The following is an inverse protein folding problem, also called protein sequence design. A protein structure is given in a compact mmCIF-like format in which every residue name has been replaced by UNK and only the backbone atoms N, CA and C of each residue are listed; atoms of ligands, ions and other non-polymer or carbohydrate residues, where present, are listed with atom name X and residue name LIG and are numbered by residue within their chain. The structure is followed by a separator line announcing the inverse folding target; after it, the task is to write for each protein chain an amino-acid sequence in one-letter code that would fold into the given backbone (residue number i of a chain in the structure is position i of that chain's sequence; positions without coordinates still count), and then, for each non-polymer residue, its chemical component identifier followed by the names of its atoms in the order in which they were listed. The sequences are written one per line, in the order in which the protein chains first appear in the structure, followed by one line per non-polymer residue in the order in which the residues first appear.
data_IF_049451028766
#
_entry.id   IF_049451028766
#
_cell.length_a   1.000
_cell.length_b   1.000
_cell.length_c   1.000
_cell.angle_alpha   90.00
_cell.angle_beta   90.00
_cell.angle_gamma   90.00
#
_symmetry.space_group_name_H-M   'P 1'
#
loop_
_entity.id
_entity.type
_entity.pdbx_description
1 polymer ?
#
# COMPACT_ATOMS: atom_id res chain seq x y z
N UNK A 1 13.60 -21.07 -10.12
CA UNK A 1 14.21 -20.97 -11.32
C UNK A 1 13.47 -20.42 -12.36
N UNK A 2 12.16 -21.50 -12.30
CA UNK A 2 11.07 -21.27 -13.53
C UNK A 2 10.32 -19.47 -13.05
N UNK A 3 10.07 -19.71 -11.79
CA UNK A 3 8.30 -18.34 -11.30
C UNK A 3 10.24 -17.24 -11.43
N UNK A 4 11.42 -17.26 -10.71
CA UNK A 4 12.42 -15.97 -11.36
C UNK A 4 11.81 -15.31 -12.76
N UNK A 5 12.62 -16.44 -13.42
CA UNK A 5 12.30 -15.77 -14.89
C UNK A 5 11.03 -14.86 -15.09
N UNK A 6 9.96 -15.62 -14.76
CA UNK A 6 8.67 -15.31 -14.55
C UNK A 6 8.72 -13.13 -14.16
N UNK A 7 8.90 -13.40 -12.86
CA UNK A 7 8.74 -12.16 -12.14
C UNK A 7 9.65 -11.26 -12.26
N UNK A 8 10.53 -11.28 -12.94
CA UNK A 8 11.87 -10.46 -13.66
C UNK A 8 10.83 -9.70 -14.78
N UNK A 9 10.84 -10.43 -15.76
CA UNK A 9 10.03 -10.41 -16.97
C UNK A 9 8.56 -9.56 -17.16
N UNK A 10 7.69 -9.76 -16.04
CA UNK A 10 6.58 -9.28 -15.78
C UNK A 10 7.27 -7.78 -15.47
N UNK A 11 7.84 -7.55 -14.56
CA UNK A 11 8.10 -6.49 -14.25
C UNK A 11 9.10 -5.29 -15.15
N UNK A 12 9.32 -6.22 -16.08
CA UNK A 12 9.91 -5.34 -17.46
C UNK A 12 8.96 -4.95 -18.39
N UNK A 13 8.56 -6.02 -18.61
CA UNK A 13 7.16 -5.77 -19.10
C UNK A 13 6.54 -4.61 -19.00
N UNK A 14 5.98 -4.66 -17.73
CA UNK A 14 5.25 -3.63 -17.05
C UNK A 14 5.96 -2.07 -17.26
N UNK A 15 7.28 -2.57 -16.89
CA UNK A 15 8.24 -0.80 -16.88
C UNK A 15 8.02 -0.43 -18.34
N UNK A 16 7.91 -1.19 -19.62
CA UNK A 16 8.21 -0.62 -20.70
C UNK A 16 6.91 -0.03 -21.36
N UNK A 17 5.72 -1.09 -20.62
CA UNK A 17 4.78 -0.90 -21.07
C UNK A 17 3.94 0.93 -20.20
N UNK A 18 4.53 1.04 -19.40
CA UNK A 18 4.43 2.35 -18.75
C UNK A 18 5.54 3.73 -19.41
N UNK A 19 6.71 3.23 -19.82
CA UNK A 19 6.93 4.24 -20.60
C UNK A 19 6.35 4.18 -21.99
N UNK A 20 5.63 3.38 -22.67
CA UNK A 20 5.00 3.57 -24.14
C UNK A 20 3.42 4.39 -24.06
N UNK A 21 3.06 3.79 -22.67
CA UNK A 21 1.58 4.06 -22.18
C UNK A 21 1.96 6.42 -22.27
N UNK A 22 3.62 6.39 -21.30
CA UNK A 22 3.24 7.73 -21.11
C UNK A 22 3.89 8.75 -22.39
N UNK A 23 4.30 8.19 -22.57
CA UNK A 23 5.39 8.34 -24.53
C UNK A 23 4.22 8.86 -25.22
N UNK A 24 2.92 8.07 -25.72
CA UNK A 24 1.45 7.91 -25.93
C UNK A 24 0.36 9.15 -25.63
N UNK A 25 0.45 9.50 -24.08
CA UNK A 25 -0.46 10.51 -22.84
C UNK A 25 0.34 11.89 -23.41
N UNK A 26 1.62 11.90 -24.02
CA UNK A 26 2.20 13.27 -24.02
C UNK A 26 1.45 13.48 -25.54
N UNK A 27 1.79 12.92 -26.50
CA UNK A 27 1.82 13.38 -27.88
C UNK A 27 -0.02 13.40 -28.01
N UNK A 28 -0.57 12.53 -27.61
CA UNK A 28 -1.43 12.05 -28.18
C UNK A 28 -3.24 13.08 -26.83
N UNK A 29 -2.87 12.92 -25.84
CA UNK A 29 -3.35 13.36 -24.92
C UNK A 29 -4.78 13.26 -24.70
N UNK A 30 -6.06 14.29 -25.27
CA UNK A 30 -7.37 14.02 -25.13
C UNK A 30 -7.82 13.03 -26.29
N UNK A 31 -7.01 12.92 -27.11
CA UNK A 31 -7.55 12.03 -28.37
C UNK A 31 -7.55 10.49 -27.99
N UNK A 32 -5.97 10.06 -27.27
CA UNK A 32 -6.00 8.73 -26.67
C UNK A 32 -6.62 8.85 -25.64
N UNK A 33 -7.21 9.36 -24.80
CA UNK A 33 -8.30 9.17 -23.38
C UNK A 33 -9.13 9.09 -24.39
N UNK A 34 -10.23 9.74 -25.32
CA UNK A 34 -11.20 9.20 -26.23
C UNK A 34 -10.82 8.05 -26.55
N UNK A 35 -10.06 7.41 -27.29
CA UNK A 35 -9.67 6.60 -27.84
C UNK A 35 -10.10 5.38 -26.68
N UNK A 36 -8.92 5.69 -25.28
CA UNK A 36 -9.00 4.19 -24.42
C UNK A 36 -10.63 4.25 -23.70
N UNK A 37 -11.59 5.03 -23.94
CA UNK A 37 -12.66 5.39 -23.44
C UNK A 37 -13.71 4.70 -24.62
N UNK A 38 -13.33 4.87 -26.23
CA UNK A 38 -13.97 3.69 -26.71
C UNK A 38 -13.98 2.81 -26.93
N UNK A 39 -12.30 1.95 -26.40
CA UNK A 39 -12.35 0.60 -26.72
C UNK A 39 -13.24 -0.13 -24.69
N UNK A 40 -13.51 1.32 -23.86
CA UNK A 40 -14.09 0.89 -22.55
C UNK A 40 -15.47 0.28 -22.63
N UNK A 41 -16.12 1.26 -23.68
CA UNK A 41 -17.56 1.33 -24.43
C UNK A 41 -17.53 0.04 -25.60
N UNK A 42 -16.80 -0.07 -26.47
CA UNK A 42 -16.54 -1.80 -26.83
C UNK A 42 -16.91 -2.47 -26.18
N UNK A 43 -15.57 -2.37 -24.68
CA UNK A 43 -15.78 -3.72 -23.23
C UNK A 43 -17.35 -4.31 -22.98
N UNK A 44 -18.09 -2.98 -22.63
CA UNK A 44 -19.06 -2.88 -22.15
C UNK A 44 -20.20 -3.68 -23.02
N UNK A 45 -20.38 -2.90 -24.19
CA UNK A 45 -21.58 -3.20 -25.10
C UNK A 45 -21.06 -5.11 -25.25
N UNK A 46 -20.19 -5.11 -25.51
CA UNK A 46 -19.90 -6.49 -25.63
C UNK A 46 -20.03 -7.86 -24.56
N UNK A 47 -20.01 -7.20 -23.55
CA UNK A 47 -19.79 -7.80 -22.13
C UNK A 47 -21.72 -8.00 -21.92
N UNK A 48 -22.31 -6.88 -22.49
CA UNK A 48 -23.59 -6.23 -21.89
C UNK A 48 -24.61 -7.45 -22.70
N UNK A 49 -23.87 -7.31 -23.89
CA UNK A 49 -24.98 -8.09 -25.50
C UNK A 49 -24.32 -9.28 -25.01
N UNK A 50 -23.64 -10.01 -24.81
CA UNK A 50 -22.99 -11.79 -24.63
C UNK A 50 -23.51 -12.35 -23.22
N UNK A 51 -23.89 -11.02 -22.66
CA UNK A 51 -24.75 -11.71 -21.35
C UNK A 51 -26.14 -11.95 -21.82
N UNK A 52 -26.69 -10.71 -22.37
CA UNK A 52 -28.01 -11.15 -22.31
C UNK A 52 -28.20 -12.30 -23.33
N UNK A 53 -27.33 -12.68 -24.87
CA UNK A 53 -27.52 -13.59 -26.00
C UNK A 53 -27.18 -14.62 -24.30
N UNK A 54 -26.48 -15.08 -23.82
CA UNK A 54 -26.21 -16.08 -23.01
C UNK A 54 -27.68 -16.46 -21.90
N UNK A 55 -28.48 -15.46 -21.34
CA UNK A 55 -29.52 -15.27 -20.64
C UNK A 55 -30.68 -15.74 -21.65
N UNK A 56 -30.93 -15.38 -22.76
CA UNK A 56 -31.80 -15.40 -23.57
C UNK A 56 -32.00 -16.05 -24.65
N UNK A 57 -30.64 -16.61 -25.29
CA UNK A 57 -30.87 -17.69 -26.30
C UNK A 57 -30.03 -19.19 -25.74
N UNK A 58 -29.22 -18.88 -24.63
CA UNK A 58 -28.52 -20.57 -23.90
C UNK A 58 -29.20 -20.56 -22.11
N UNK A 59 -30.27 -19.86 -22.23
CA UNK A 59 -31.49 -19.92 -21.07
C UNK A 59 -30.66 -19.76 -19.67
N UNK A 60 -29.58 -19.28 -19.72
CA UNK A 60 -28.80 -19.79 -18.42
C UNK A 60 -28.73 -18.29 -17.17
N UNK A 61 -29.86 -19.09 -16.39
CA UNK A 61 -30.55 -18.39 -15.75
C UNK A 61 -29.93 -17.54 -14.59
N UNK A 62 -28.53 -18.05 -14.02
CA UNK A 62 -27.35 -17.66 -13.06
C UNK A 62 -26.92 -16.08 -13.48
N UNK A 63 -27.12 -15.48 -14.62
CA UNK A 63 -26.50 -14.34 -15.46
C UNK A 63 -27.58 -13.12 -15.16
N UNK A 64 -27.72 -11.93 -14.46
CA UNK A 64 -28.77 -10.81 -14.06
C UNK A 64 -29.09 -10.59 -15.03
N UNK A 65 -29.91 -9.87 -15.58
CA UNK A 65 -30.76 -9.17 -16.48
C UNK A 65 -30.40 -8.16 -16.21
N UNK A 66 -30.16 -7.32 -14.75
CA UNK A 66 -30.06 -5.83 -14.73
C UNK A 66 -28.95 -5.29 -14.75
N UNK A 67 -27.58 -6.44 -14.49
CA UNK A 67 -26.57 -6.03 -14.85
C UNK A 67 -25.97 -6.16 -16.52
N UNK A 68 -26.92 -7.02 -16.64
CA UNK A 68 -26.52 -7.25 -18.66
C UNK A 68 -26.84 -5.68 -19.34
N UNK A 69 -27.85 -5.41 -18.92
CA UNK A 69 -28.94 -4.50 -19.35
C UNK A 69 -28.01 -2.76 -19.09
N UNK A 70 -27.63 -2.70 -17.76
CA UNK A 70 -26.59 -1.80 -17.40
C UNK A 70 -25.80 -1.61 -17.98
N UNK A 71 -24.60 -2.41 -18.16
CA UNK A 71 -23.65 -2.59 -18.92
C UNK A 71 -23.96 -2.00 -20.28
N UNK A 72 -24.33 -2.56 -21.60
CA UNK A 72 -25.22 -2.06 -22.54
C UNK A 72 -25.80 -0.55 -22.08
N UNK A 73 -26.51 0.02 -21.26
CA UNK A 73 -27.04 1.63 -21.07
C UNK A 73 -25.59 2.05 -20.48
N UNK A 74 -25.01 1.70 -19.91
CA UNK A 74 -23.55 2.26 -19.51
C UNK A 74 -22.50 3.08 -20.75
N UNK A 75 -22.43 1.46 -21.26
CA UNK A 75 -21.52 1.46 -22.97
C UNK A 75 -22.29 2.67 -23.53
N UNK A 76 -23.70 2.80 -23.97
CA UNK A 76 -24.19 3.68 -25.02
C UNK A 76 -24.45 5.38 -24.74
N UNK A 77 -24.30 5.10 -23.39
CA UNK A 77 -24.47 6.67 -22.75
C UNK A 77 -22.70 6.98 -22.88
N UNK A 78 -22.04 6.34 -22.38
CA UNK A 78 -20.64 7.35 -22.23
C UNK A 78 -20.20 7.39 -23.94
N UNK A 79 -20.25 6.43 -24.40
CA UNK A 79 -19.79 6.14 -26.07
C UNK A 79 -20.69 7.88 -26.81
N UNK A 80 -21.72 7.64 -26.52
CA UNK A 80 -22.67 8.86 -26.88
C UNK A 80 -21.85 9.92 -26.54
N UNK A 81 -21.35 10.48 -25.21
CA UNK A 81 -21.12 11.39 -24.36
C UNK A 81 -19.65 11.65 -24.64
N UNK A 82 -18.56 10.55 -25.38
CA UNK A 82 -17.37 10.60 -25.57
C UNK A 82 -17.39 11.32 -27.36
N UNK A 83 -18.50 10.95 -28.21
CA UNK A 83 -18.21 11.44 -28.95
C UNK A 83 -19.15 12.95 -29.17
N UNK A 84 -19.96 13.50 -28.37
CA UNK A 84 -20.72 14.20 -28.65
C UNK A 84 -19.98 15.47 -27.70
N UNK A 85 -19.07 14.54 -27.37
CA UNK A 85 -18.43 16.39 -26.03
C UNK A 85 -17.38 15.87 -25.84
N UNK A 86 -15.90 16.50 -24.79
CA UNK A 86 -15.03 15.86 -24.20
C UNK A 86 -15.35 15.74 -22.80
N UNK A 87 -17.04 15.95 -22.20
CA UNK A 87 -17.11 15.49 -21.00
C UNK A 87 -16.64 14.56 -20.29
N UNK A 88 -16.29 13.08 -20.86
CA UNK A 88 -15.76 12.16 -20.59
C UNK A 88 -14.25 12.18 -19.43
N UNK A 89 -13.92 12.79 -20.81
CA UNK A 89 -12.16 13.31 -20.81
C UNK A 89 -12.22 14.23 -19.30
N UNK A 90 -12.87 15.05 -19.71
CA UNK A 90 -12.91 16.69 -18.29
C UNK A 90 -13.37 15.64 -17.07
N UNK A 91 -13.87 14.66 -17.01
CA UNK A 91 -14.81 14.17 -15.51
C UNK A 91 -13.15 13.06 -15.36
N UNK A 92 -12.39 12.78 -15.86
CA UNK A 92 -11.41 11.88 -15.94
C UNK A 92 -9.99 12.85 -15.22
N UNK A 93 -9.93 14.42 -15.95
CA UNK A 93 -9.10 15.42 -15.42
C UNK A 93 -9.48 16.00 -14.26
N UNK A 94 -10.86 16.17 -13.81
CA UNK A 94 -11.50 16.21 -12.75
C UNK A 94 -10.79 15.72 -11.65
N UNK A 95 -11.37 14.01 -11.59
CA UNK A 95 -10.43 13.40 -10.99
C UNK A 95 -8.99 13.30 -10.33
N UNK A 96 -8.17 13.27 -11.63
CA UNK A 96 -7.27 13.72 -11.18
C UNK A 96 -6.65 14.92 -10.60
N UNK A 97 -7.34 15.97 -10.64
CA UNK A 97 -6.91 17.20 -9.79
C UNK A 97 -7.78 17.30 -8.41
N UNK A 98 -8.44 16.56 -8.28
CA UNK A 98 -9.32 16.17 -6.90
C UNK A 98 -8.18 15.42 -6.14
N UNK A 99 -7.56 14.20 -6.86
CA UNK A 99 -6.37 13.65 -6.37
C UNK A 99 -5.48 14.17 -5.37
N UNK A 100 -5.09 15.45 -6.28
CA UNK A 100 -3.96 16.34 -6.45
C UNK A 100 -4.12 17.28 -5.12
N UNK A 101 -5.92 17.49 -4.92
CA UNK A 101 -5.99 18.20 -4.26
C UNK A 101 -6.30 17.81 -2.19
N UNK A 102 -6.20 16.18 -2.47
CA UNK A 102 -6.37 15.37 -1.32
C UNK A 102 -4.94 14.85 -1.19
N UNK A 103 -4.15 15.18 -1.83
CA UNK A 103 -2.57 15.30 -2.09
C UNK A 103 -2.22 16.07 -1.14
N UNK A 104 -2.62 17.34 -1.56
CA UNK A 104 -2.12 18.58 -1.08
C UNK A 104 -2.77 18.58 0.51
N UNK A 105 -4.03 18.09 0.29
CA UNK A 105 -4.50 18.27 2.23
C UNK A 105 -3.74 17.43 3.02
N UNK A 106 -2.72 15.88 2.71
CA UNK A 106 -1.96 15.45 3.55
C UNK A 106 -0.93 15.72 3.76
N UNK A 107 -0.70 16.32 2.72
CA UNK A 107 0.90 17.10 3.29
C UNK A 107 0.84 18.52 4.05
N UNK A 108 -0.45 19.44 3.47
CA UNK A 108 -0.87 20.25 4.46
C UNK A 108 -0.94 20.12 6.16
N UNK A 109 -1.52 18.55 6.48
CA UNK A 109 -1.70 18.44 7.78
C UNK A 109 -0.70 17.89 8.11
N UNK A 110 0.19 17.13 6.88
CA UNK A 110 1.87 16.54 7.89
C UNK A 110 2.81 17.95 7.86
N UNK A 111 2.64 19.20 7.29
CA UNK A 111 3.14 20.59 7.97
C UNK A 111 2.47 20.78 9.21
N UNK A 112 1.17 20.92 9.49
CA UNK A 112 0.76 21.25 10.91
C UNK A 112 1.21 20.35 11.81
N UNK A 113 1.27 19.33 11.95
CA UNK A 113 1.58 18.56 12.62
C UNK A 113 3.28 18.53 12.98
N UNK A 114 4.16 18.78 12.07
CA UNK A 114 5.39 19.37 12.60
C UNK A 114 5.60 20.31 12.72
N UNK A 115 4.69 21.29 12.70
CA UNK A 115 4.58 22.53 13.21
C UNK A 115 4.58 22.61 14.66
N UNK A 116 3.09 21.65 14.84
CA UNK A 116 2.88 21.66 16.67
C UNK A 116 3.56 20.26 17.42
N UNK A 117 4.34 19.48 16.40
CA UNK A 117 5.87 18.48 17.51
C UNK A 117 7.34 19.39 17.14
N UNK A 118 7.40 20.57 16.40
CA UNK A 118 8.52 21.66 16.86
C UNK A 118 9.62 20.57 15.57
N UNK A 119 9.35 20.00 14.76
CA UNK A 119 10.18 19.09 14.28
C UNK A 119 10.89 19.94 13.24
N UNK A 120 11.77 19.81 12.55
CA UNK A 120 12.92 20.67 11.64
C UNK A 120 12.17 19.86 10.43
N UNK A 121 12.62 20.55 9.12
CA UNK A 121 11.84 19.59 7.64
C UNK A 121 10.83 19.79 7.09
N UNK A 122 9.57 20.62 8.53
CA UNK A 122 7.82 21.09 8.00
C UNK A 122 8.24 22.01 6.65
N UNK A 123 9.17 22.75 6.32
CA UNK A 123 9.06 24.05 5.45
C UNK A 123 8.52 22.70 3.77
N UNK A 124 9.33 21.93 3.58
CA UNK A 124 9.25 20.74 2.46
C UNK A 124 7.54 20.73 2.44
N UNK A 125 6.98 20.04 3.04
CA UNK A 125 5.83 19.50 3.16
C UNK A 125 5.00 20.35 2.74
N UNK A 126 5.10 21.87 3.06
CA UNK A 126 4.50 23.36 3.15
C UNK A 126 4.76 23.90 1.63
N UNK A 127 5.99 23.60 1.06
CA UNK A 127 6.11 23.59 -0.33
C UNK A 127 5.00 22.75 -1.51
N UNK A 128 5.61 21.59 -1.24
CA UNK A 128 4.60 20.04 -1.44
C UNK A 128 3.18 20.79 -1.65
N UNK A 129 2.60 21.33 0.01
CA UNK A 129 1.16 21.42 -0.57
C UNK A 129 0.56 22.80 -1.12
N UNK A 130 1.43 24.09 -1.23
CA UNK A 130 1.41 25.01 -1.80
C UNK A 130 1.64 24.55 -3.61
N UNK A 131 2.29 23.71 -4.12
CA UNK A 131 2.78 23.06 -5.56
C UNK A 131 1.68 22.12 -5.76
N UNK A 132 1.29 21.18 -5.26
CA UNK A 132 -0.08 20.29 -5.67
C UNK A 132 -1.67 20.99 -5.40
N UNK A 133 -1.69 22.11 -4.11
CA UNK A 133 -2.90 23.06 -4.27
C UNK A 133 -2.80 23.62 -5.84
N UNK A 134 -1.73 24.38 -6.41
CA UNK A 134 -1.71 25.20 -7.93
C UNK A 134 -2.33 24.46 -8.73
N UNK A 135 -1.40 23.07 -8.72
CA UNK A 135 -2.14 21.82 -9.99
C UNK A 135 -3.02 21.51 -10.22
N UNK A 136 -3.82 21.03 -8.72
CA UNK A 136 -4.55 20.52 -8.51
C UNK A 136 -5.46 21.73 -9.23
N UNK A 137 -5.74 22.84 -8.22
CA UNK A 137 -6.92 23.61 -8.54
C UNK A 137 -7.09 24.25 -10.13
N UNK A 138 -5.81 24.56 -10.79
CA UNK A 138 -5.80 24.86 -11.96
C UNK A 138 -6.11 23.44 -12.78
N UNK A 139 -6.22 22.16 -12.43
CA UNK A 139 -6.56 21.15 -13.23
C UNK A 139 -8.21 20.99 -12.62
N UNK A 140 -8.58 21.36 -12.05
CA UNK A 140 -10.49 21.36 -11.63
C UNK A 140 -10.88 22.70 -12.37
N UNK A 141 -10.20 23.71 -12.13
CA UNK A 141 -11.13 24.92 -12.85
C UNK A 141 -10.69 25.17 -14.05
N UNK A 142 -9.61 24.90 -14.74
CA UNK A 142 -9.76 24.68 -16.04
C UNK A 142 -9.73 23.64 -17.04
N UNK A 143 -10.39 22.88 -16.88
CA UNK A 143 -10.60 21.72 -17.73
C UNK A 143 -10.47 22.13 -19.41
N UNK A 144 -10.97 22.89 -19.20
CA UNK A 144 -11.46 23.83 -21.02
C UNK A 144 -9.96 24.21 -21.52
N UNK A 145 -8.89 23.90 -21.06
CA UNK A 145 -7.69 24.47 -21.94
C UNK A 145 -6.90 23.24 -22.03
N UNK A 146 -7.62 22.36 -23.34
CA UNK A 146 -6.93 21.11 -23.78
C UNK A 146 -6.66 20.07 -23.01
N UNK A 147 -6.62 20.15 -21.72
CA UNK A 147 -5.86 19.09 -20.86
C UNK A 147 -4.83 18.73 -21.08
N UNK A 148 -3.10 19.39 -21.76
CA UNK A 148 -2.15 19.08 -22.51
C UNK A 148 -1.20 18.99 -21.30
N UNK A 149 -1.63 20.28 -20.31
CA UNK A 149 -0.69 20.30 -19.00
C UNK A 149 -0.76 18.94 -18.10
N UNK A 150 -1.63 18.65 -18.04
CA UNK A 150 -2.00 17.55 -17.11
C UNK A 150 -1.83 16.27 -17.54
N UNK A 151 -1.72 16.02 -19.08
CA UNK A 151 -1.27 14.61 -19.71
C UNK A 151 -0.11 14.80 -19.82
N UNK A 152 0.86 15.93 -19.80
CA UNK A 152 2.28 15.72 -19.57
C UNK A 152 2.64 15.67 -18.10
N UNK A 153 2.21 15.90 -17.29
CA UNK A 153 2.65 15.69 -16.14
C UNK A 153 2.21 13.98 -15.69
N UNK A 154 0.92 13.74 -16.50
CA UNK A 154 0.80 12.04 -15.83
C UNK A 154 1.79 11.18 -17.06
N UNK A 155 2.15 11.70 -18.20
CA UNK A 155 2.70 11.29 -18.95
C UNK A 155 4.52 11.17 -18.84
N UNK A 156 5.02 12.17 -18.05
CA UNK A 156 6.45 12.14 -17.19
C UNK A 156 6.31 11.01 -15.78
N UNK A 157 5.15 11.69 -15.26
CA UNK A 157 5.00 10.50 -14.34
C UNK A 157 5.02 8.48 -14.87
N UNK A 158 3.87 8.59 -15.74
CA UNK A 158 4.54 6.81 -16.42
C UNK A 158 5.93 6.88 -16.99
N UNK A 159 6.25 7.60 -17.11
CA UNK A 159 7.70 7.65 -17.68
C UNK A 159 8.63 7.36 -16.67
N UNK A 160 8.64 8.16 -15.71
CA UNK A 160 9.59 8.08 -14.96
C UNK A 160 9.38 6.19 -14.09
N UNK A 161 8.25 6.26 -13.62
CA UNK A 161 7.63 5.21 -13.22
C UNK A 161 8.05 3.56 -14.15
N UNK A 162 7.78 3.76 -15.35
CA UNK A 162 8.57 2.83 -16.55
C UNK A 162 9.57 2.46 -16.23
N UNK A 163 10.44 3.90 -16.18
CA UNK A 163 12.56 3.79 -16.32
C UNK A 163 12.62 3.02 -14.70
N UNK A 164 11.86 3.02 -13.91
CA UNK A 164 11.75 2.73 -12.28
C UNK A 164 11.97 1.02 -12.42
N UNK A 165 11.01 0.61 -13.16
CA UNK A 165 10.65 -0.46 -13.51
C UNK A 165 11.17 -1.52 -14.79
N UNK A 166 11.71 -0.86 -15.38
CA UNK A 166 13.06 -1.52 -16.27
C UNK A 166 14.04 -1.54 -16.13
N UNK A 167 14.58 -0.26 -15.15
CA UNK A 167 15.67 -0.54 -14.38
C UNK A 167 15.84 -2.22 -13.44
N UNK A 168 14.36 -1.74 -12.45
CA UNK A 168 14.73 -2.83 -11.47
C UNK A 168 14.42 -4.53 -12.15
N UNK A 169 13.69 -4.70 -13.29
CA UNK A 169 13.63 -5.53 -14.19
C UNK A 169 14.73 -5.97 -14.85
N UNK A 170 15.86 -5.46 -15.74
CA UNK A 170 16.96 -5.26 -15.99
C UNK A 170 18.02 -5.82 -15.20
N UNK A 171 17.90 -5.37 -14.03
CA UNK A 171 19.26 -6.20 -12.78
C UNK A 171 18.90 -7.00 -12.33
N UNK A 172 17.50 -7.45 -12.00
CA UNK A 172 17.37 -8.45 -11.60
C UNK A 172 17.99 -9.84 -11.98
N UNK A 173 18.43 -9.92 -12.87
CA UNK A 173 19.77 -11.18 -12.86
C UNK A 173 21.31 -10.75 -12.23
N UNK A 174 21.44 -9.51 -12.56
CA UNK A 174 22.89 -8.86 -12.04
C UNK A 174 22.56 -8.55 -10.24
N UNK A 175 21.20 -8.42 -9.79
CA UNK A 175 21.41 -8.62 -8.21
C UNK A 175 21.37 -9.81 -7.95
N UNK A 176 20.63 -10.87 -8.52
CA UNK A 176 21.14 -12.14 -8.07
C UNK A 176 22.44 -12.69 -8.19
N UNK A 177 23.25 -12.46 -9.08
CA UNK A 177 24.74 -12.84 -9.05
C UNK A 177 25.73 -11.51 -7.99
N UNK A 178 25.34 -10.56 -7.43
CA UNK A 178 26.05 -9.93 -6.70
C UNK A 178 25.66 -9.82 -5.39
N UNK A 179 24.46 -10.50 -5.09
CA UNK A 179 24.05 -9.88 -3.23
C UNK A 179 24.16 -9.27 -2.41
N UNK A 180 24.10 -7.85 -3.46
CA UNK A 180 24.44 -6.50 -3.18
C UNK A 180 23.35 -5.54 -2.77
N UNK A 181 23.04 -5.58 -1.63
CA UNK A 181 21.53 -4.24 -1.34
C UNK A 181 21.70 -2.85 -1.35
N UNK A 182 21.71 -2.59 -3.01
CA UNK A 182 21.81 -0.96 -3.45
C UNK A 182 21.23 -0.04 -3.34
N UNK A 183 21.15 1.21 -2.08
CA UNK A 183 19.53 1.70 -2.14
C UNK A 183 19.45 1.83 -3.57
N UNK A 184 17.65 2.16 -4.05
CA UNK A 184 17.35 2.63 -5.12
C UNK A 184 16.33 3.45 -4.80
N UNK A 185 16.45 4.40 -5.65
CA UNK A 185 15.26 5.21 -6.13
C UNK A 185 14.01 4.51 -6.55
N UNK A 186 13.11 4.26 -6.02
CA UNK A 186 11.72 4.16 -6.52
C UNK A 186 10.80 4.76 -6.97
N UNK A 187 9.99 4.96 -7.77
CA UNK A 187 8.71 5.34 -8.35
C UNK A 187 7.62 4.82 -7.86
N UNK A 188 6.73 5.38 -6.46
CA UNK A 188 5.77 3.88 -6.39
C UNK A 188 4.34 4.30 -6.89
N UNK A 189 3.38 3.54 -7.02
CA UNK A 189 2.41 3.79 -7.59
C UNK A 189 1.52 4.78 -6.29
N UNK A 190 0.40 5.72 -7.50
CA UNK A 190 -0.94 6.37 -6.58
C UNK A 190 -1.18 5.84 -5.32
N UNK A 191 -1.32 5.96 -4.35
CA UNK A 191 -1.45 5.29 -2.71
C UNK A 191 -2.88 5.04 -3.25
N UNK A 192 -3.99 5.55 -4.01
CA UNK A 192 -5.07 4.87 -4.28
C UNK A 192 -5.34 3.45 -4.66
N UNK A 193 -4.37 3.23 -5.52
CA UNK A 193 -4.04 1.84 -6.31
C UNK A 193 -3.37 1.48 -4.86
N UNK A 194 -2.25 1.92 -4.61
CA UNK A 194 -1.62 0.92 -3.74
C UNK A 194 -2.44 0.72 -2.22
N UNK A 195 -3.30 1.29 -1.97
CA UNK A 195 -4.24 0.93 -1.22
C UNK A 195 -4.67 -0.43 -0.70
N UNK A 196 -5.01 -0.72 -2.62
CA UNK A 196 -5.93 -2.19 -2.65
C UNK A 196 -4.89 -3.16 -3.02
N UNK A 197 -3.38 -3.24 -3.25
CA UNK A 197 -2.78 -4.71 -2.68
C UNK A 197 -2.93 -5.63 -1.81
N UNK A 198 -3.44 -4.81 -0.35
CA UNK A 198 -3.34 -6.05 0.78
C UNK A 198 -4.96 -6.65 0.59
N UNK A 199 -5.84 -6.17 0.22
CA UNK A 199 -7.00 -6.63 -0.04
C UNK A 199 -6.71 -7.26 -1.37
N UNK A 200 -6.27 -6.96 -2.74
CA UNK A 200 -6.09 -8.40 -3.87
C UNK A 200 -5.44 -9.50 -2.99
N UNK A 201 -4.25 -9.51 -2.45
CA UNK A 201 -3.84 -10.61 -1.65
C UNK A 201 -4.27 -11.36 -1.07
N UNK A 202 -5.04 -11.15 0.17
CA UNK A 202 -5.90 -11.59 0.45
C UNK A 202 -6.86 -12.49 -0.22
N UNK A 203 -7.75 -12.02 -1.00
CA UNK A 203 -8.60 -12.78 -2.17
C UNK A 203 -7.82 -13.62 -2.69
N UNK A 204 -6.71 -13.65 -3.45
CA UNK A 204 -5.92 -14.44 -3.83
C UNK A 204 -5.54 -15.12 -3.22
N UNK A 205 -5.45 -15.74 -2.08
CA UNK A 205 -5.11 -16.21 -1.13
C UNK A 205 -6.16 -17.22 -1.14
N UNK A 206 -7.09 -16.42 -0.79
CA UNK A 206 -8.99 -17.46 -0.39
C UNK A 206 -9.04 -17.87 -1.46
N UNK A 207 -9.22 -17.55 -2.68
CA UNK A 207 -9.36 -18.48 -3.82
C UNK A 207 -8.93 -19.80 -4.16
N UNK A 208 -7.17 -19.38 -3.64
CA UNK A 208 -6.12 -20.81 -3.62
C UNK A 208 -6.84 -21.93 -2.42
N UNK A 209 -7.46 -21.77 -1.28
CA UNK A 209 -7.52 -21.96 -0.15
C UNK A 209 -8.51 -22.77 -0.68
N UNK A 210 -9.82 -22.54 -1.53
CA UNK A 210 -10.84 -22.45 -1.89
C UNK A 210 -11.11 -23.84 -3.31
N UNK A 211 -9.88 -23.73 -3.80
CA UNK A 211 -9.48 -24.99 -4.64
C UNK A 211 -8.90 -25.93 -4.53
N UNK A 212 -7.91 -25.43 -3.32
CA UNK A 212 -7.48 -27.02 -2.08
C UNK A 212 -8.23 -27.57 -1.49
N UNK A 213 -8.31 -28.87 -1.77
CA UNK A 213 -9.29 -29.61 -0.62
C UNK A 213 -8.02 -30.23 0.32
N UNK A 214 -6.98 -29.05 0.79
CA UNK A 214 -6.56 -29.52 2.00
C UNK A 214 -7.22 -29.68 3.06
N UNK A 215 -6.63 -30.43 4.61
CA UNK A 215 -6.70 -29.92 6.00
C UNK A 215 -6.18 -28.52 6.36
N UNK A 216 -7.29 -27.63 7.24
CA UNK A 216 -7.03 -26.44 7.68
C UNK A 216 -5.78 -26.73 8.26
N UNK A 217 -4.06 -25.97 8.11
CA UNK A 217 -3.46 -25.85 8.23
C UNK A 217 -3.33 -24.17 9.26
N UNK A 218 -2.57 -24.61 10.43
CA UNK A 218 -2.63 -23.39 11.45
C UNK A 218 -1.69 -22.01 10.93
N UNK A 219 -0.81 -22.43 10.00
CA UNK A 219 0.19 -21.82 9.09
C UNK A 219 0.39 -22.18 8.05
N UNK A 220 0.72 -21.16 7.19
CA UNK A 220 0.95 -22.03 6.13
C UNK A 220 2.39 -21.51 5.88
N UNK A 221 3.64 -22.24 5.74
CA UNK A 221 4.98 -21.15 5.60
C UNK A 221 5.28 -21.62 3.76
N UNK A 222 6.10 -21.16 3.57
CA UNK A 222 6.51 -20.99 2.34
C UNK A 222 8.61 -20.75 2.30
N UNK A 223 9.02 -21.50 2.83
CA UNK A 223 10.99 -21.06 2.76
C UNK A 223 11.12 -21.76 1.66
N UNK A 224 11.87 -20.57 1.21
CA UNK A 224 12.89 -20.66 0.31
C UNK A 224 14.24 -21.36 0.01
N UNK A 225 15.37 -21.13 1.36
CA UNK A 225 16.18 -21.71 2.10
C UNK A 225 16.28 -21.96 3.53
N UNK A 226 16.06 -23.29 3.62
CA UNK A 226 15.92 -23.70 4.91
C UNK A 226 17.13 -23.63 5.79
N UNK A 227 18.20 -23.43 5.51
CA UNK A 227 19.19 -23.29 5.43
C UNK A 227 19.88 -21.89 6.34
N UNK A 228 19.17 -20.99 6.36
CA UNK A 228 19.21 -19.61 6.68
C UNK A 228 18.05 -19.26 7.78
N UNK A 229 18.82 -18.65 8.77
CA UNK A 229 17.84 -18.15 10.02
C UNK A 229 16.79 -17.04 9.52
N UNK A 230 15.65 -16.94 10.07
CA UNK A 230 14.44 -15.73 9.90
C UNK A 230 14.93 -15.06 11.39
N UNK A 231 15.76 -13.85 10.65
CA UNK A 231 16.21 -12.85 12.38
C UNK A 231 15.18 -11.95 12.12
N UNK A 232 14.42 -11.31 12.03
CA UNK A 232 13.19 -10.86 11.42
C UNK A 232 12.08 -10.86 10.47
N UNK A 233 10.70 -10.72 11.04
CA UNK A 233 9.51 -10.93 10.42
C UNK A 233 8.69 -9.99 10.11
N UNK A 234 8.27 -9.23 9.18
CA UNK A 234 7.55 -8.41 8.83
C UNK A 234 6.11 -8.82 8.32
N UNK A 235 5.23 -8.25 9.19
CA UNK A 235 3.57 -8.96 9.68
C UNK A 235 2.91 -7.90 8.84
N UNK A 236 2.26 -7.96 8.19
CA UNK A 236 1.50 -7.37 6.92
C UNK A 236 -0.12 -7.73 7.65
N UNK A 237 -1.24 -6.37 8.16
CA UNK A 237 -2.33 -7.37 8.76
C UNK A 237 -2.98 -7.23 7.83
N UNK A 238 -4.22 -7.61 7.27
CA UNK A 238 -5.10 -7.43 6.39
C UNK A 238 -6.55 -7.97 6.79
N UNK A 239 -7.70 -6.98 6.49
CA UNK A 239 -9.07 -7.60 6.85
C UNK A 239 -9.97 -7.08 5.57
N UNK A 240 -11.23 -8.00 5.43
CA UNK A 240 -12.02 -7.33 4.70
C UNK A 240 -13.35 -6.53 5.72
N UNK A 241 -13.43 -6.39 6.48
CA UNK A 241 -14.10 -6.01 7.40
C UNK A 241 -14.70 -4.32 7.19
N UNK A 242 -13.59 -3.55 7.30
CA UNK A 242 -13.52 -2.04 6.98
C UNK A 242 -12.46 -1.36 6.10
N UNK A 243 -12.42 -0.28 5.84
CA UNK A 243 -11.60 0.85 4.76
C UNK A 243 -10.20 0.46 5.43
N UNK A 244 -10.26 0.99 6.95
CA UNK A 244 -8.93 0.53 7.26
C UNK A 244 -8.32 -0.35 7.66
N UNK A 245 -9.11 -1.25 7.54
CA UNK A 245 -8.13 -2.78 7.86
C UNK A 245 -8.39 -3.31 6.26
N UNK A 246 -8.37 -3.08 5.20
CA UNK A 246 -8.07 -3.04 3.96
C UNK A 246 -6.89 -2.33 3.50
N UNK A 247 -7.13 -1.17 4.06
CA UNK A 247 -5.03 -0.75 3.40
C UNK A 247 -4.14 -1.40 4.45
N UNK A 248 -4.51 -2.30 5.56
CA UNK A 248 -3.61 -2.89 5.93
C UNK A 248 -3.22 -2.07 6.57
N UNK A 249 -2.26 -2.76 7.80
CA UNK A 249 -1.06 -2.96 9.15
C UNK A 249 -0.04 -3.46 8.74
N UNK A 250 1.28 -2.71 9.18
CA UNK A 250 2.85 -3.24 9.52
C UNK A 250 3.37 -3.37 10.70
N UNK A 251 3.61 -4.25 11.44
CA UNK A 251 4.63 -4.71 12.21
C UNK A 251 5.73 -5.12 12.55
N UNK A 252 6.75 -5.36 13.07
CA UNK A 252 8.06 -5.67 13.21
C UNK A 252 7.87 -6.99 14.12
N UNK A 253 8.28 -8.41 13.86
CA UNK A 253 8.68 -9.23 14.89
C UNK A 253 10.37 -9.29 14.80
N UNK A 254 11.28 -9.29 16.03
CA UNK A 254 12.27 -9.05 16.39
C UNK A 254 12.40 -9.73 17.80
N UNK A 255 13.63 -10.93 17.53
CA UNK A 255 13.94 -11.43 18.95
C UNK A 255 12.58 -12.03 19.51
N UNK A 256 11.80 -12.66 19.12
CA UNK A 256 10.34 -13.36 19.03
C UNK A 256 9.55 -12.48 19.83
N UNK A 257 9.50 -10.91 19.68
CA UNK A 257 8.80 -10.08 20.28
C UNK A 257 8.40 -9.06 18.81
N UNK A 258 7.00 -8.55 18.57
CA UNK A 258 6.09 -7.97 18.10
C UNK A 258 6.21 -6.68 17.98
N UNK A 259 6.70 -5.84 17.63
CA UNK A 259 6.84 -4.32 17.55
C UNK A 259 5.99 -3.37 16.66
N UNK A 260 4.65 -3.03 17.34
CA UNK A 260 4.18 -2.25 16.77
C UNK A 260 3.72 -1.04 16.78
N UNK A 261 3.44 0.06 15.89
CA UNK A 261 3.07 1.39 16.07
C UNK A 261 2.05 1.98 15.71
N UNK A 262 0.98 2.69 15.88
CA UNK A 262 -0.62 3.24 15.57
C UNK A 262 -1.05 4.06 16.75
N UNK A 263 -2.28 4.73 16.01
CA UNK A 263 -3.22 4.82 16.87
C UNK A 263 -3.90 4.53 17.40
N UNK A 264 -3.39 3.35 18.99
CA UNK A 264 -3.93 3.02 19.77
C UNK A 264 -4.44 3.94 20.98
N UNK A 265 -4.11 4.90 20.97
CA UNK A 265 -5.05 5.25 22.18
C UNK A 265 -6.13 6.21 21.39
N UNK A 266 -7.38 5.55 22.04
CA UNK A 266 -8.55 5.64 20.91
C UNK A 266 -9.18 7.17 22.09
N UNK A 267 -8.46 7.88 22.59
CA UNK A 267 -9.33 8.72 23.04
C UNK A 267 -8.30 10.01 22.41
N UNK A 268 -7.58 9.77 22.30
CA UNK A 268 -6.19 10.97 21.51
C UNK A 268 -6.82 11.19 20.35
N UNK A 269 -7.43 9.95 19.45
CA UNK A 269 -8.28 10.45 18.06
C UNK A 269 -8.91 11.87 17.64
N UNK A 270 -8.51 12.02 16.39
CA UNK A 270 -9.02 13.32 15.92
C UNK A 270 -9.13 12.79 14.33
N UNK A 271 -9.98 13.52 14.15
CA UNK A 271 -10.12 13.58 12.10
C UNK A 271 -10.86 12.12 11.79
N UNK A 272 -11.50 11.33 12.46
CA UNK A 272 -12.44 10.35 11.87
C UNK A 272 -11.61 9.34 12.40
N UNK A 273 -10.78 8.78 13.58
CA UNK A 273 -9.85 8.20 13.92
C UNK A 273 -8.57 8.19 13.01
N UNK A 274 -8.38 8.86 12.21
CA UNK A 274 -7.07 8.77 11.08
C UNK A 274 -5.50 9.69 12.02
N UNK A 275 -5.28 10.87 12.87
CA UNK A 275 -4.93 10.88 13.35
C UNK A 275 -5.21 11.19 14.99
N UNK A 276 -3.74 10.34 15.60
CA UNK A 276 -4.05 10.42 17.27
C UNK A 276 -2.53 10.26 17.96
N UNK A 277 -2.58 10.19 19.26
CA UNK A 277 -1.47 10.09 19.78
C UNK A 277 -0.59 8.94 19.07
N UNK A 278 0.53 8.63 19.08
CA UNK A 278 1.64 7.93 18.42
C UNK A 278 2.03 6.25 19.71
N UNK A 279 1.52 5.64 19.12
CA UNK A 279 1.42 4.28 20.42
C UNK A 279 2.51 2.89 20.01
N UNK A 280 3.09 3.07 20.45
CA UNK A 280 4.04 1.82 20.43
C UNK A 280 3.76 0.67 21.00
N UNK A 281 4.03 -0.42 21.13
CA UNK A 281 3.56 -1.78 21.79
C UNK A 281 5.08 -2.68 21.38
N UNK A 282 5.06 -3.27 22.18
CA UNK A 282 5.85 -4.24 22.59
C UNK A 282 4.86 -5.96 23.05
N UNK A 283 5.30 -6.75 22.65
CA UNK A 283 4.46 -7.98 23.04
C UNK A 283 5.20 -9.38 22.26
N UNK A 284 4.97 -10.59 23.40
CA UNK A 284 5.26 -11.80 22.72
C UNK A 284 4.58 -12.13 21.29
N UNK A 285 5.18 -12.59 19.95
CA UNK A 285 4.78 -13.08 19.04
C UNK A 285 3.76 -13.94 18.97
N UNK A 286 3.84 -14.95 19.61
CA UNK A 286 2.90 -16.02 19.49
C UNK A 286 1.64 -15.62 20.06
N UNK A 287 1.53 -15.15 21.51
CA UNK A 287 0.79 -14.47 22.02
C UNK A 287 -0.29 -13.46 21.12
N UNK A 288 0.34 -12.58 20.75
CA UNK A 288 -0.03 -11.49 19.65
C UNK A 288 -0.34 -12.55 18.17
N UNK A 289 -0.31 -13.23 18.02
CA UNK A 289 -0.68 -13.88 16.65
C UNK A 289 -2.09 -14.53 16.92
N UNK A 290 -2.19 -15.21 18.15
CA UNK A 290 -3.07 -16.08 18.59
C UNK A 290 -4.16 -14.69 19.32
N UNK A 291 -4.37 -13.62 19.32
CA UNK A 291 -4.92 -12.60 20.05
C UNK A 291 -5.71 -12.28 18.39
N UNK A 292 -4.89 -11.90 17.59
CA UNK A 292 -5.53 -11.18 15.91
C UNK A 292 -6.09 -12.02 15.38
N UNK A 293 -6.25 -13.48 15.98
CA UNK A 293 -6.77 -14.76 15.30
C UNK A 293 -8.08 -14.88 15.43
N UNK A 294 -8.39 -14.34 16.96
CA UNK A 294 -9.69 -14.33 18.19
C UNK A 294 -10.39 -13.19 17.77
N UNK A 295 -9.75 -12.04 18.03
CA UNK A 295 -10.55 -10.67 17.60
C UNK A 295 -10.80 -10.12 16.08
N UNK A 296 -10.25 -10.51 15.28
CA UNK A 296 -10.11 -9.80 14.21
C UNK A 296 -10.76 -10.50 13.12
N UNK A 297 -10.34 -11.75 12.99
CA UNK A 297 -10.57 -12.59 11.45
C UNK A 297 -9.58 -12.18 10.41
N UNK A 298 -8.35 -11.67 10.89
CA UNK A 298 -7.23 -11.11 10.06
C UNK A 298 -6.25 -11.85 9.59
N UNK A 299 -6.07 -11.95 8.62
CA UNK A 299 -4.80 -12.80 7.71
C UNK A 299 -3.67 -11.98 7.61
N UNK A 300 -2.39 -12.76 8.03
CA UNK A 300 -1.28 -11.90 8.45
C UNK A 300 -0.57 -12.47 7.30
N UNK A 301 0.21 -11.60 6.97
CA UNK A 301 0.99 -12.27 5.72
C UNK A 301 2.46 -11.67 5.87
N UNK A 302 3.27 -12.97 6.90
CA UNK A 302 4.67 -12.31 7.44
C UNK A 302 5.82 -13.16 6.30
N UNK A 303 6.45 -11.33 6.21
CA UNK A 303 7.87 -11.85 5.18
C UNK A 303 9.28 -12.42 6.55
N UNK A 304 9.82 -12.95 6.58
CA UNK A 304 11.18 -13.46 7.13
C UNK A 304 12.37 -13.16 6.33
N UNK A 305 13.10 -12.12 7.03
CA UNK A 305 14.13 -11.80 6.37
C UNK A 305 15.62 -12.32 7.43
N UNK A 306 16.41 -12.71 6.60
CA UNK A 306 17.34 -13.36 7.01
C UNK A 306 19.09 -11.99 6.47
N UNK A 307 19.03 -12.09 8.42
CA UNK A 307 20.60 -10.17 8.62
C UNK A 307 21.69 -11.19 8.48
N UNK A 308 22.94 -9.95 8.12
CA UNK A 308 23.69 -10.46 8.62
C UNK A 308 24.50 -9.66 9.88
N UNK A 309 25.41 -10.19 10.52
CA UNK A 309 25.46 -9.44 11.93
C UNK A 309 25.67 -8.11 12.20
N UNK A 310 26.29 -7.49 10.71
CA UNK A 310 26.25 -5.66 10.99
C UNK A 310 24.94 -5.38 10.38
N UNK A 311 23.81 -5.95 9.93
CA UNK A 311 22.92 -5.84 9.74
C UNK A 311 21.69 -5.93 11.26
N UNK A 312 22.37 -6.78 11.66
CA UNK A 312 21.12 -7.15 13.46
C UNK A 312 22.17 -6.12 14.16
N UNK A 313 23.27 -5.88 14.23
CA UNK A 313 23.26 -4.87 15.37
C UNK A 313 22.95 -3.18 14.29
N UNK A 314 22.50 -2.87 13.68
CA UNK A 314 21.98 -1.79 12.87
C UNK A 314 20.57 -1.34 13.43
N UNK A 315 19.88 -2.92 13.34
CA UNK A 315 18.31 -2.99 13.76
C UNK A 315 18.50 -2.78 15.22
N UNK A 316 19.18 -3.49 15.83
CA UNK A 316 19.23 -3.26 17.64
C UNK A 316 19.39 -2.03 17.69
N UNK A 317 20.67 -1.32 17.40
CA UNK A 317 21.14 0.83 17.70
C UNK A 317 19.69 1.35 17.48
N UNK A 318 19.39 0.62 16.03
CA UNK A 318 17.91 1.56 16.05
C UNK A 318 16.75 1.65 16.97
N UNK A 319 16.86 0.05 17.02
CA UNK A 319 15.29 0.21 18.42
C UNK A 319 15.92 0.63 19.67
N UNK A 320 17.05 0.57 19.99
CA UNK A 320 17.55 1.40 21.75
C UNK A 320 17.58 3.25 21.36
N UNK A 321 18.05 3.41 20.32
CA UNK A 321 16.93 4.96 19.71
C UNK A 321 15.58 5.18 19.91
N UNK A 322 14.89 4.55 18.91
CA UNK A 322 13.50 4.10 19.57
C UNK A 322 13.25 4.37 20.89
N UNK A 323 14.20 3.05 21.85
CA UNK A 323 13.27 3.50 22.93
C UNK A 323 14.11 4.59 24.29
N UNK A 324 14.99 4.90 23.43
CA UNK A 324 15.35 6.22 24.52
C UNK A 324 14.31 7.56 24.33
N UNK A 325 13.12 7.78 22.98
CA UNK A 325 12.25 8.37 23.08
C UNK A 325 10.84 8.07 23.44
N UNK A 326 10.93 6.97 23.94
CA UNK A 326 9.56 6.28 24.84
C UNK A 326 9.24 6.83 25.89
N UNK A 327 8.38 6.88 26.69
CA UNK A 327 7.93 6.31 27.94
C UNK A 327 6.87 5.83 27.89
N UNK A 328 6.74 4.95 29.23
CA UNK A 328 5.78 3.87 29.67
C UNK A 328 4.21 4.49 29.55
N UNK A 329 3.44 3.88 29.14
CA UNK A 329 2.06 4.87 28.95
C UNK A 329 1.30 3.54 29.46
N UNK A 330 0.25 3.83 30.02
CA UNK A 330 -0.86 2.98 30.57
C UNK A 330 -2.27 3.15 30.03
N UNK A 331 -2.81 2.10 29.29
CA UNK A 331 -4.25 2.60 28.75
C UNK A 331 -4.99 2.42 29.52
N UNK A 332 -6.18 3.77 29.79
CA UNK A 332 -7.10 4.03 30.36
C UNK A 332 -8.07 3.01 30.45
N UNK A 333 -8.59 2.71 31.88
CA UNK A 333 -9.32 1.67 31.90
C UNK A 333 -10.65 1.97 31.51
N UNK A 334 -10.86 3.16 30.49
CA UNK A 334 -12.54 3.70 30.59
C UNK A 334 -12.78 2.84 29.19
N UNK A 335 -14.28 2.91 28.84
CA UNK A 335 -14.79 1.99 27.95
C UNK A 335 -15.01 3.34 27.18
N UNK A 336 -14.76 2.51 25.37
CA UNK A 336 -15.50 3.52 24.16
C UNK A 336 -16.10 3.01 23.89
N UNK A 337 -17.33 3.70 23.45
CA UNK A 337 -18.25 2.83 22.85
C UNK A 337 -18.93 1.64 23.55
N UNK A 338 -19.05 1.58 24.78
CA UNK A 338 -19.14 0.52 25.78
C UNK A 338 -18.09 -0.59 25.52
N UNK A 339 -17.21 -0.35 25.29
CA UNK A 339 -16.48 -1.53 25.08
C UNK A 339 -14.91 -1.18 25.14
N UNK A 340 -13.99 -2.42 26.03
CA UNK A 340 -12.61 -2.13 26.37
C UNK A 340 -11.66 -1.79 25.10
N UNK A 341 -10.84 -0.85 25.08
CA UNK A 341 -10.14 -0.78 23.88
C UNK A 341 -8.90 -1.46 23.98
N UNK A 342 -8.69 -1.91 22.61
CA UNK A 342 -7.61 -2.49 21.84
C UNK A 342 -6.22 -2.31 23.00
N UNK A 343 -5.80 -1.04 23.21
CA UNK A 343 -4.56 -0.65 23.46
C UNK A 343 -5.03 -1.53 25.68
N UNK A 344 -5.89 -1.35 25.93
CA UNK A 344 -6.48 -2.37 27.18
C UNK A 344 -5.97 -3.73 27.54
N UNK A 345 -6.88 -4.48 26.32
CA UNK A 345 -6.24 -5.87 25.96
C UNK A 345 -5.22 -6.25 26.07
N UNK A 346 -4.51 -5.55 25.25
CA UNK A 346 -2.95 -5.61 24.80
C UNK A 346 -2.31 -5.82 26.05
N UNK A 347 -2.78 -4.58 26.93
CA UNK A 347 -1.76 -4.69 28.14
C UNK A 347 -2.27 -5.59 29.26
N UNK A 348 -3.27 -6.46 29.65
CA UNK A 348 -3.90 -6.77 30.17
C UNK A 348 -3.72 -8.25 29.98
N UNK A 349 -4.29 -8.73 28.84
CA UNK A 349 -4.89 -9.75 28.48
C UNK A 349 -3.58 -10.21 27.61
N UNK A 350 -2.69 -10.06 27.17
CA UNK A 350 -0.99 -10.54 26.61
C UNK A 350 0.01 -9.74 27.07
N UNK A 351 -0.04 -9.13 28.19
CA UNK A 351 0.69 -8.48 29.43
C UNK A 351 1.99 -7.48 28.25
N UNK A 352 1.35 -6.74 27.44
CA UNK A 352 2.47 -6.36 26.37
C UNK A 352 2.73 -4.89 26.72
N UNK A 353 3.83 -4.36 26.50
CA UNK A 353 4.55 -3.14 27.07
C UNK A 353 4.02 -2.03 25.70
N UNK A 354 2.88 -1.24 26.60
CA UNK A 354 3.03 0.13 25.50
C UNK A 354 3.65 1.16 26.20
N UNK A 355 3.58 2.08 24.91
CA UNK A 355 4.45 3.54 25.19
C UNK A 355 4.22 4.19 24.33
N UNK A 356 4.30 5.75 24.95
CA UNK A 356 3.70 6.62 23.63
C UNK A 356 5.42 7.33 23.27
N UNK A 357 5.28 8.36 22.62
CA UNK A 357 6.30 9.32 22.46
C UNK A 357 6.89 10.39 22.62
N UNK A 358 7.52 10.65 23.78
CA UNK A 358 8.13 11.92 24.37
C UNK A 358 8.56 13.32 22.92
N UNK A 359 8.89 12.70 21.91
CA UNK A 359 9.36 14.19 21.20
C UNK A 359 9.36 12.77 19.77
N UNK A 360 9.87 13.46 18.61
CA UNK A 360 10.42 12.82 17.51
C UNK A 360 8.70 12.90 16.35
N UNK A 361 8.93 12.64 15.24
CA UNK A 361 7.57 12.78 14.54
C UNK A 361 7.14 11.43 14.73
N UNK A 362 7.16 10.25 15.52
CA UNK A 362 6.49 9.31 15.45
C UNK A 362 5.40 9.49 17.21
N UNK A 363 5.63 10.98 17.66
CA UNK A 363 4.40 11.52 18.38
C UNK A 363 3.11 12.00 18.20
N UNK A 364 3.07 12.09 16.85
CA UNK A 364 1.90 11.78 16.16
C UNK A 364 1.60 10.77 15.30
N UNK A 365 0.67 10.16 15.50
CA UNK A 365 0.41 9.20 13.98
C UNK A 365 -0.58 9.90 13.03
N UNK A 366 -0.24 9.60 12.17
CA UNK A 366 -1.66 10.24 10.73
C UNK A 366 -1.27 8.52 9.86
N UNK A 367 -1.92 8.31 9.72
CA UNK A 367 -2.40 6.92 9.04
C UNK A 367 -1.70 7.31 7.44
N UNK A 368 -1.59 8.70 6.98
CA UNK A 368 -1.81 9.04 5.44
C UNK A 368 -0.27 9.44 5.84
N UNK A 369 0.57 10.01 6.34
CA UNK A 369 1.89 10.38 6.42
C UNK A 369 2.93 9.86 7.13
N UNK A 370 3.24 9.66 8.70
CA UNK A 370 3.65 9.29 9.70
C UNK A 370 3.04 8.43 10.56
N UNK A 371 3.56 6.65 9.63
CA UNK A 371 2.14 5.89 10.06
C UNK A 371 3.08 4.63 10.21
N UNK A 372 2.47 3.25 10.64
CA UNK A 372 2.91 1.96 10.70
C UNK A 372 4.22 1.69 10.04
N UNK A 373 4.11 2.08 8.65
CA UNK A 373 5.22 1.43 7.44
C UNK A 373 6.25 2.48 7.55
N UNK A 374 6.30 3.92 7.91
CA UNK A 374 7.31 5.01 8.18
C UNK A 374 8.39 4.46 9.16
N UNK A 375 7.72 3.72 10.39
CA UNK A 375 7.94 3.24 11.41
C UNK A 375 9.29 2.14 11.24
N UNK A 376 8.67 1.38 10.24
CA UNK A 376 8.65 -0.04 10.03
C UNK A 376 10.19 0.01 9.15
N UNK A 377 9.70 0.86 7.97
CA UNK A 377 11.05 1.37 7.11
C UNK A 377 12.16 1.77 8.30
N UNK A 378 12.03 2.84 9.39
CA UNK A 378 12.86 3.26 9.86
C UNK A 378 13.83 2.23 10.48
N UNK A 379 13.34 0.96 10.82
CA UNK A 379 14.40 0.11 11.79
C UNK A 379 14.56 -0.44 10.80
N UNK A 380 13.75 -1.23 9.79
CA UNK A 380 14.71 -2.50 8.54
C UNK A 380 15.43 -1.68 7.63
N UNK A 381 15.57 -0.02 7.91
CA UNK A 381 16.70 0.34 6.70
C UNK A 381 17.66 0.80 6.92
N UNK A 382 17.61 0.18 7.66
CA UNK A 382 19.28 0.39 8.96
C UNK A 382 20.19 -0.77 8.80
N UNK A 383 19.04 -1.61 8.08
CA UNK A 383 19.97 -3.32 7.95
C UNK A 383 20.46 -2.73 6.25
N UNK A 384 20.37 -2.04 5.71
CA UNK A 384 21.17 -1.86 4.34
C UNK A 384 19.69 -2.31 3.54
N UNK A 385 18.74 -2.50 4.20
CA UNK A 385 17.47 -3.06 3.06
C UNK A 385 16.98 -1.61 2.75
N UNK A 386 16.99 -0.59 3.03
CA UNK A 386 16.63 0.40 2.58
C UNK A 386 15.31 0.51 1.80
N UNK A 387 14.23 -0.23 2.01
CA UNK A 387 13.07 -0.89 1.40
C UNK A 387 12.65 0.10 0.41
N UNK A 388 12.84 1.65 1.01
CA UNK A 388 12.27 2.39 -0.21
C UNK A 388 12.78 3.47 0.25
N UNK A 389 14.18 4.08 -0.45
CA UNK A 389 13.81 5.61 -0.86
C UNK A 389 13.46 6.25 -1.05
N UNK A 390 12.05 6.49 -0.16
CA UNK A 390 10.94 6.84 -0.62
C UNK A 390 10.45 8.26 -0.68
N UNK A 391 10.70 9.23 -1.89
CA UNK A 391 9.90 10.33 -1.98
C UNK A 391 8.51 10.36 -1.48
N UNK A 392 7.64 10.50 -0.57
CA UNK A 392 6.62 10.27 0.00
C UNK A 392 5.91 9.54 1.13
N UNK A 393 4.50 9.44 0.92
CA UNK A 393 3.67 8.89 1.52
C UNK A 393 3.69 7.03 1.76
N UNK A 394 4.17 6.23 2.75
CA UNK A 394 4.56 4.64 2.18
C UNK A 394 2.44 4.21 2.81
N UNK A 395 2.41 3.55 1.77
CA UNK A 395 1.48 2.47 2.11
C UNK A 395 1.63 1.04 2.42
N UNK A 396 0.77 0.41 2.90
CA UNK A 396 1.02 -1.31 3.36
C UNK A 396 1.19 -2.27 2.43
N UNK A 397 0.38 -1.57 1.17
CA UNK A 397 -0.04 -2.82 -0.11
C UNK A 397 1.79 -2.18 -0.51
N UNK A 398 2.09 -1.03 -0.75
CA UNK A 398 2.98 -0.56 -1.28
C UNK A 398 4.55 -1.58 -0.46
N UNK A 399 4.92 -1.84 0.55
CA UNK A 399 5.11 -2.30 1.39
C UNK A 399 5.95 -3.94 1.15
N UNK A 400 4.02 -3.97 0.94
CA UNK A 400 3.68 -5.60 0.50
C UNK A 400 4.14 -5.93 -0.23
N UNK A 401 3.93 -5.40 -1.65
CA UNK A 401 4.27 -5.41 -3.16
C UNK A 401 6.20 -5.67 -3.18
N UNK A 402 6.71 -4.93 -1.93
CA UNK A 402 8.19 -4.59 -2.63
C UNK A 402 8.55 -6.31 -1.60
N UNK A 403 8.23 -6.36 -0.55
CA UNK A 403 8.68 -7.83 0.33
C UNK A 403 8.37 -8.94 -0.48
N UNK A 404 7.01 -9.31 -1.31
CA UNK A 404 6.16 -10.09 -1.95
C UNK A 404 7.91 -10.21 -3.34
N UNK A 405 8.29 -9.12 -4.07
CA UNK A 405 8.93 -9.13 -4.89
C UNK A 405 10.78 -9.21 -4.52
N UNK A 406 10.84 -9.38 -3.15
CA UNK A 406 11.78 -9.89 -2.72
C UNK A 406 12.05 -11.17 -2.30
N UNK A 407 10.90 -11.82 -2.13
CA UNK A 407 10.91 -13.00 -1.32
C UNK A 407 10.61 -13.82 -2.61
N UNK A 408 10.19 -13.80 -4.48
CA UNK A 408 10.35 -13.91 -5.49
C UNK A 408 11.74 -13.53 -6.12
N UNK A 409 12.46 -12.34 -5.53
CA UNK A 409 13.87 -12.07 -5.91
C UNK A 409 14.79 -13.06 -5.82
N UNK A 410 15.89 -13.10 -6.36
CA UNK A 410 16.91 -14.31 -5.58
C UNK A 410 17.87 -13.72 -4.86
N UNK A 411 17.54 -11.93 -4.19
CA UNK A 411 18.44 -11.39 -3.28
C UNK A 411 18.39 -12.17 -2.03
N UNK A 412 17.75 -13.56 -1.47
CA UNK A 412 18.08 -14.24 -0.33
C UNK A 412 17.95 -13.66 0.76
N UNK A 413 17.10 -12.02 1.23
CA UNK A 413 17.06 -11.25 1.93
C UNK A 413 15.65 -11.71 2.46
N UNK A 414 14.90 -12.27 1.63
CA UNK A 414 13.65 -12.50 2.22
C UNK A 414 13.12 -14.09 1.79
N UNK A 415 13.82 -15.21 3.01
CA UNK A 415 13.85 -15.80 2.95
C UNK A 415 12.45 -16.80 3.72
N UNK A 416 11.82 -16.43 3.65
CA UNK A 416 10.27 -17.48 4.03
C UNK A 416 9.25 -16.47 4.05
N UNK A 417 8.13 -16.99 3.42
CA UNK A 417 6.40 -16.07 3.98
C UNK A 417 6.34 -16.80 4.85
N UNK A 418 5.40 -16.79 5.63
CA UNK A 418 4.10 -17.03 6.30
C UNK A 418 2.76 -16.50 6.24
N UNK A 419 1.46 -17.23 5.99
CA UNK A 419 0.23 -16.59 6.19
C UNK A 419 -0.39 -17.74 7.65
N UNK A 420 -0.63 -16.48 8.63
CA UNK A 420 -1.10 -16.70 10.09
C UNK A 420 -2.32 -16.67 9.39
N UNK A 421 -3.73 -17.44 9.95
CA UNK A 421 -5.09 -17.04 10.13
C UNK A 421 -5.64 -17.80 11.36
#
# INVERSE_FOLDING_TARGET
MELDKLSGRRTLLFGILAILFGVIIIANGVDFTKFALDLLVIYFLFVGVINLFFRFLVKKNRISLGSALLHVLVGLVVGFLNRASNLPVNIVIIILGCYQLCTAAIYGITYLLYRQNKLKGGFRYLFDTLLYSGIGLTTVFSPSTDGRMQFLIVGIYLILLGFSNVRDGLMFNTDVEKKQLRRRIRINLPIIIAAFFPAEQLNRFNRFLQGEKKKPQKVYSSIRDEEKPVDLEVLIHTSDQNLFGMIGHVDICYKGKVISYGSYDAFSERLFGTIGDGVLFKVDKDAYIDLCKEESKKTLFGYGLSLTDEQKLAVEKRLAEIDELLEVWDPPADLKDGKRTYAYKLKHELNARLYKFKTSRFKTYFILSTNCCLLADSIIGQAGTAILDMRGIIAPGTYQSYLQYEFESANELVVAQNIYQ
#
